data_IF_517052658850
#
_entry.id   IF_517052658850
#
_cell.length_a   1.000
_cell.length_b   1.000
_cell.length_c   1.000
_cell.angle_alpha   90.00
_cell.angle_beta   90.00
_cell.angle_gamma   90.00
#
_symmetry.space_group_name_H-M   'P 1'
#
loop_
_entity.id
_entity.type
_entity.pdbx_description
1 polymer ?
#
# COMPACT_ATOMS: atom_id res chain seq x y z
N UNK A 1 17.78 34.03 -0.54
CA UNK A 1 16.66 33.21 -0.20
C UNK A 1 16.97 31.95 -0.57
N UNK A 2 16.44 31.16 0.79
CA UNK A 2 16.64 29.24 0.41
C UNK A 2 15.21 29.04 -0.33
N UNK A 3 15.16 28.56 -1.18
CA UNK A 3 14.15 28.11 -1.37
C UNK A 3 13.40 26.92 -0.95
N UNK A 4 12.18 27.36 -0.64
CA UNK A 4 10.79 26.23 0.70
C UNK A 4 11.42 25.11 0.21
N UNK A 5 11.78 24.00 1.17
CA UNK A 5 11.68 22.15 0.70
C UNK A 5 10.02 22.21 0.24
N UNK A 6 9.91 21.38 -0.89
CA UNK A 6 7.97 21.14 -1.44
C UNK A 6 8.61 19.31 -1.54
N UNK A 7 7.40 19.20 -0.79
CA UNK A 7 7.38 17.58 -0.55
C UNK A 7 6.25 16.59 -1.13
N UNK A 8 6.11 16.02 -2.08
CA UNK A 8 5.22 15.53 -2.48
C UNK A 8 5.08 13.89 -2.02
N UNK A 9 4.34 13.72 -1.68
CA UNK A 9 3.68 12.15 -1.43
C UNK A 9 2.53 11.41 -2.18
N UNK A 10 3.08 10.22 -2.26
CA UNK A 10 2.08 9.37 -3.47
C UNK A 10 1.55 8.22 -2.64
N UNK A 11 0.24 7.87 -3.22
CA UNK A 11 -0.30 6.18 -2.51
C UNK A 11 0.40 5.43 -3.48
N UNK A 12 0.71 4.41 -3.21
CA UNK A 12 1.14 3.29 -3.84
C UNK A 12 0.30 2.69 -4.58
N UNK A 13 -0.78 1.51 -4.18
CA UNK A 13 -1.63 0.45 -5.14
C UNK A 13 -2.74 1.09 -5.65
N UNK A 14 -2.44 1.34 -6.66
CA UNK A 14 -3.82 2.12 -7.59
C UNK A 14 -3.44 3.08 -8.20
N UNK A 15 -2.03 3.66 -7.46
CA UNK A 15 -1.88 4.88 -8.03
C UNK A 15 -0.47 5.19 -8.48
N UNK A 16 0.90 4.17 -7.95
CA UNK A 16 2.00 3.97 -8.64
C UNK A 16 2.21 2.72 -8.87
N UNK A 17 1.52 1.84 -8.54
CA UNK A 17 1.90 0.39 -8.96
C UNK A 17 0.53 0.06 -9.25
N UNK A 18 -0.36 -1.19 -10.03
CA UNK A 18 -1.64 -1.58 -10.40
C UNK A 18 -1.47 -3.04 -9.55
N UNK A 19 -1.48 -3.82 -8.51
CA UNK A 19 -1.48 -4.71 -7.79
C UNK A 19 -2.61 -4.79 -7.78
N UNK A 20 -3.69 -4.37 -8.44
CA UNK A 20 -5.49 -4.95 -8.18
C UNK A 20 -5.55 -6.60 -8.05
N UNK A 21 -4.79 -7.14 -9.33
CA UNK A 21 -4.70 -8.66 -9.87
C UNK A 21 -3.96 -9.13 -8.47
N UNK A 22 -3.25 -8.60 -7.70
CA UNK A 22 -2.59 -9.76 -6.31
C UNK A 22 -3.76 -9.20 -5.17
N UNK A 23 -4.15 -8.28 -4.92
CA UNK A 23 -4.54 -7.72 -4.17
C UNK A 23 -5.94 -8.74 -3.69
N UNK A 24 -6.66 -8.53 -5.12
CA UNK A 24 -7.87 -9.42 -5.19
C UNK A 24 -8.13 -11.09 -5.31
N UNK A 25 -6.83 -11.51 -5.05
CA UNK A 25 -6.36 -12.90 -5.66
C UNK A 25 -6.25 -13.11 -3.99
N UNK A 26 -5.33 -12.59 -3.19
CA UNK A 26 -5.13 -12.69 -1.94
C UNK A 26 -6.28 -12.74 -0.69
N UNK A 27 -7.12 -11.88 -1.40
CA UNK A 27 -8.52 -11.20 -0.33
C UNK A 27 -9.32 -12.17 -1.06
N UNK A 28 -9.37 -13.18 -2.34
CA UNK A 28 -10.84 -14.24 -2.29
C UNK A 28 -9.79 -15.73 -1.46
N UNK A 29 -8.66 -15.60 -1.36
CA UNK A 29 -8.15 -16.57 -0.89
C UNK A 29 -8.12 -16.78 0.44
N UNK A 30 -7.95 -15.15 1.45
CA UNK A 30 -8.28 -15.09 2.54
C UNK A 30 -10.03 -15.70 2.97
N UNK A 31 -10.61 -15.23 2.37
CA UNK A 31 -11.97 -15.48 2.75
C UNK A 31 -12.54 -16.63 2.51
N UNK A 32 -11.54 -17.83 1.77
CA UNK A 32 -11.78 -18.79 1.38
C UNK A 32 -11.36 -19.78 2.91
N UNK A 33 -10.02 -19.18 3.07
CA UNK A 33 -9.03 -20.02 4.46
C UNK A 33 -10.06 -19.40 5.35
N UNK A 34 -11.04 -18.39 5.88
CA UNK A 34 -11.72 -18.25 6.98
C UNK A 34 -13.21 -18.64 6.63
N UNK A 35 -13.71 -19.55 5.32
CA UNK A 35 -14.84 -20.01 5.38
C UNK A 35 -15.84 -19.37 4.94
N UNK A 36 -15.17 -18.02 4.43
CA UNK A 36 -16.05 -16.80 4.71
C UNK A 36 -16.69 -17.13 2.66
N UNK A 37 -18.47 -16.19 2.39
CA UNK A 37 -18.18 -16.30 0.89
C UNK A 37 -17.37 -15.36 0.26
N UNK A 38 -16.96 -16.02 -0.96
CA UNK A 38 -15.78 -15.01 -2.00
C UNK A 38 -16.25 -14.40 -2.33
N UNK A 39 -15.67 -12.84 -2.33
CA UNK A 39 -16.48 -11.61 -2.85
C UNK A 39 -16.28 -11.43 -3.99
N UNK A 40 -16.93 -10.67 -4.92
CA UNK A 40 -16.58 -10.30 -6.35
C UNK A 40 -15.67 -9.48 -6.84
N UNK A 41 -14.72 -9.77 -7.48
CA UNK A 41 -13.71 -8.90 -7.95
C UNK A 41 -13.74 -7.32 -7.41
N UNK A 42 -14.98 -6.79 -8.41
CA UNK A 42 -14.95 -5.60 -8.68
C UNK A 42 -15.52 -5.11 -6.96
N UNK A 43 -16.16 -5.29 -5.99
CA UNK A 43 -16.37 -4.90 -4.84
C UNK A 43 -14.95 -5.32 -4.13
N UNK A 44 -13.70 -5.90 -4.47
CA UNK A 44 -12.73 -5.98 -3.61
C UNK A 44 -11.47 -4.66 -4.36
N UNK A 45 -11.81 -4.58 -5.63
CA UNK A 45 -11.00 -3.36 -6.10
C UNK A 45 -11.06 -2.08 -5.93
N UNK A 46 -13.37 -1.65 -5.37
CA UNK A 46 -13.51 -1.14 -4.94
C UNK A 46 -12.79 -0.50 -3.52
N UNK A 47 -12.29 -1.42 -2.79
CA UNK A 47 -12.03 -1.06 -1.46
C UNK A 47 -10.15 -1.21 -1.09
N UNK A 48 -9.43 -0.77 -2.44
CA UNK A 48 -7.91 -0.99 -2.84
C UNK A 48 -7.91 0.79 -2.09
N UNK A 49 -6.46 0.77 -1.26
CA UNK A 49 -6.31 1.84 -0.78
C UNK A 49 -6.91 1.98 0.62
N UNK A 50 -7.81 1.66 1.20
CA UNK A 50 -8.67 1.24 2.41
C UNK A 50 -8.09 0.64 3.64
N UNK A 51 -7.73 0.35 4.82
CA UNK A 51 -6.94 0.18 5.52
C UNK A 51 -7.63 -1.35 5.84
N UNK A 52 -6.72 -2.60 5.48
CA UNK A 52 -7.40 -4.15 5.45
C UNK A 52 -7.87 -4.22 6.79
N UNK A 53 -8.48 -3.99 7.80
CA UNK A 53 -9.08 -3.75 8.79
C UNK A 53 -10.71 -3.32 8.79
N UNK A 54 -10.58 -2.12 7.70
CA UNK A 54 -11.96 -1.49 7.27
C UNK A 54 -12.78 -1.88 6.46
N UNK A 55 -11.62 -2.27 5.45
CA UNK A 55 -12.49 -3.73 4.34
C UNK A 55 -12.93 -4.72 4.80
N UNK A 56 -12.73 -5.69 5.54
CA UNK A 56 -12.65 -6.84 6.10
C UNK A 56 -13.53 -6.71 6.81
N UNK A 57 -14.65 -5.74 7.36
CA UNK A 57 -15.67 -5.34 7.87
C UNK A 57 -16.76 -5.11 6.94
N UNK A 58 -16.67 -5.06 5.58
CA UNK A 58 -17.65 -5.07 4.62
C UNK A 58 -17.70 -6.29 4.18
N UNK A 59 -16.49 -7.76 4.12
CA UNK A 59 -16.98 -8.51 3.97
C UNK A 59 -17.83 -9.68 4.79
N UNK A 60 -18.02 -9.42 6.04
CA UNK A 60 -18.33 -10.41 7.00
C UNK A 60 -19.88 -9.37 7.39
N UNK A 61 -20.57 -8.82 6.92
CA UNK A 61 -21.81 -8.25 7.93
C UNK A 61 -21.57 -6.86 8.79
N UNK A 62 -20.38 -6.62 8.74
CA UNK A 62 -19.82 -5.71 10.18
C UNK A 62 -19.44 -6.69 11.62
N UNK A 63 -19.61 -7.89 11.23
CA UNK A 63 -19.09 -8.81 12.23
C UNK A 63 -17.49 -8.73 12.47
N UNK A 64 -17.10 -7.66 13.99
CA UNK A 64 -15.88 -7.29 13.88
C UNK A 64 -14.96 -8.75 14.11
N UNK A 65 -15.33 -9.97 14.85
CA UNK A 65 -14.68 -10.77 15.36
C UNK A 65 -13.85 -11.10 14.21
N UNK A 66 -15.14 -11.92 12.81
CA UNK A 66 -14.98 -12.85 11.93
C UNK A 66 -14.01 -11.59 10.85
N UNK A 67 -14.40 -9.75 10.97
CA UNK A 67 -13.51 -9.09 10.44
C UNK A 67 -11.84 -9.07 10.77
N UNK A 68 -11.70 -9.42 11.95
CA UNK A 68 -10.27 -9.45 12.52
C UNK A 68 -9.51 -10.77 12.21
N UNK A 69 -10.70 -11.68 11.85
CA UNK A 69 -9.79 -13.29 11.39
C UNK A 69 -9.14 -12.83 10.23
N UNK A 70 -10.26 -12.39 9.37
CA UNK A 70 -10.18 -12.16 7.78
C UNK A 70 -8.79 -11.50 7.64
N UNK A 71 -8.64 -10.15 8.23
CA UNK A 71 -7.42 -9.28 8.07
C UNK A 71 -6.42 -9.58 8.45
N UNK A 72 -6.22 -10.73 9.90
CA UNK A 72 -5.16 -11.47 10.39
C UNK A 72 -4.96 -12.64 8.93
N UNK A 73 -5.49 -13.44 8.09
CA UNK A 73 -5.32 -14.03 7.57
C UNK A 73 -4.83 -13.49 6.02
N UNK A 74 -5.38 -12.02 5.40
CA UNK A 74 -5.02 -11.94 4.75
C UNK A 74 -3.86 -10.75 4.81
N UNK A 75 -3.63 -10.88 6.08
CA UNK A 75 -1.63 -10.24 6.37
C UNK A 75 -0.98 -11.41 6.36
N UNK A 76 -1.18 -12.18 6.60
CA UNK A 76 -0.38 -13.82 6.73
C UNK A 76 -0.25 -14.15 5.25
N UNK A 77 -1.13 -14.50 4.38
CA UNK A 77 -1.34 -14.82 3.10
C UNK A 77 -0.50 -13.63 2.13
N UNK A 78 -0.71 -12.42 2.15
CA UNK A 78 -0.02 -11.13 2.04
C UNK A 78 1.89 -11.18 2.28
N UNK A 79 1.77 -11.53 3.59
CA UNK A 79 3.57 -11.57 4.00
C UNK A 79 4.15 -12.74 3.32
N UNK A 80 3.69 -13.97 3.12
CA UNK A 80 4.17 -14.83 2.94
C UNK A 80 4.05 -14.90 0.91
N UNK A 81 3.37 -13.82 0.52
CA UNK A 81 2.92 -13.85 -0.85
C UNK A 81 4.75 -13.26 -1.30
N UNK A 82 4.90 -11.87 -0.60
CA UNK A 82 6.09 -10.90 -0.35
C UNK A 82 7.32 -11.42 -0.28
N UNK A 83 7.44 -12.72 0.99
CA UNK A 83 8.65 -13.26 0.91
C UNK A 83 8.53 -14.48 0.39
N UNK A 84 8.28 -14.79 0.15
CA UNK A 84 8.18 -16.10 -0.82
C UNK A 84 8.85 -16.22 -1.88
N UNK A 85 9.42 -17.52 -2.29
CA UNK A 85 10.73 -17.58 -3.41
C UNK A 85 10.49 -16.55 -4.90
N UNK A 86 8.99 -16.42 -5.18
CA UNK A 86 9.14 -16.09 -6.33
C UNK A 86 7.87 -14.69 -5.90
N UNK A 87 7.58 -13.79 -5.31
CA UNK A 87 7.11 -12.48 -5.38
C UNK A 87 5.98 -12.13 -5.93
N UNK A 88 5.48 -11.65 -6.30
CA UNK A 88 4.58 -10.80 -7.12
C UNK A 88 5.03 -9.98 -7.62
N UNK A 89 5.62 -9.58 -8.86
CA UNK A 89 6.09 -8.03 -9.80
C UNK A 89 4.56 -7.42 -10.40
N UNK A 90 4.21 -7.01 -8.86
CA UNK A 90 3.05 -6.20 -9.67
C UNK A 90 3.41 -4.86 -10.64
N UNK A 91 2.87 -4.33 -12.03
CA UNK A 91 2.91 -3.42 -12.89
C UNK A 91 3.81 -2.06 -12.01
N UNK A 92 3.78 -0.98 -12.40
CA UNK A 92 4.11 0.27 -12.37
C UNK A 92 2.91 1.05 -13.15
N UNK A 93 2.22 1.52 -13.02
CA UNK A 93 1.27 2.66 -13.88
C UNK A 93 2.24 3.52 -14.78
N UNK A 94 1.85 3.10 -16.00
CA UNK A 94 2.66 4.15 -17.43
C UNK A 94 2.88 5.43 -16.90
N UNK A 95 4.16 5.89 -16.47
CA UNK A 95 4.71 7.22 -15.88
C UNK A 95 4.97 7.45 -14.75
N UNK A 96 4.45 6.10 -14.02
CA UNK A 96 4.88 6.29 -12.32
C UNK A 96 6.65 6.45 -12.05
N UNK A 97 7.02 6.02 -12.92
CA UNK A 97 8.68 6.15 -12.56
C UNK A 97 9.38 7.39 -13.33
N UNK A 98 8.78 7.98 -14.15
CA UNK A 98 9.47 9.05 -14.96
C UNK A 98 8.64 10.15 -13.93
N UNK A 99 7.40 10.06 -13.31
CA UNK A 99 7.04 11.34 -12.35
C UNK A 99 7.98 11.12 -11.34
N UNK A 100 8.25 10.43 -10.68
CA UNK A 100 9.18 10.39 -9.88
C UNK A 100 10.47 10.70 -9.50
N UNK A 101 11.28 10.48 -10.83
CA UNK A 101 12.16 10.91 -11.27
C UNK A 101 12.15 12.32 -11.84
N UNK A 102 11.20 12.57 -12.39
CA UNK A 102 11.19 14.43 -13.02
C UNK A 102 11.28 15.05 -11.41
N UNK A 103 10.38 14.50 -10.35
CA UNK A 103 10.01 15.39 -9.30
C UNK A 103 11.66 15.56 -8.58
N UNK A 104 12.06 14.14 -8.42
CA UNK A 104 13.74 14.18 -7.91
C UNK A 104 14.52 15.50 -8.66
N UNK A 105 14.61 15.40 -10.11
CA UNK A 105 15.18 16.07 -10.66
C UNK A 105 15.50 17.95 -10.94
N UNK A 106 13.92 18.39 -10.30
CA UNK A 106 13.62 19.11 -9.87
C UNK A 106 13.63 19.65 -8.45
N UNK A 107 14.27 19.23 -7.66
CA UNK A 107 14.31 19.17 -6.07
C UNK A 107 13.84 19.19 -5.46
N UNK A 108 12.00 18.25 -5.63
CA UNK A 108 11.10 18.32 -4.84
C UNK A 108 12.28 16.66 -4.07
N UNK A 109 11.63 16.77 -2.84
CA UNK A 109 11.69 15.36 -2.05
C UNK A 109 9.89 14.69 -2.55
N UNK A 110 10.25 13.04 -2.24
CA UNK A 110 9.26 12.21 -2.71
C UNK A 110 9.04 11.32 -1.88
N UNK A 111 7.81 10.96 -1.26
CA UNK A 111 7.58 10.07 -0.78
C UNK A 111 6.43 9.06 -0.72
N UNK A 112 5.97 7.90 -0.43
CA UNK A 112 5.41 7.36 -0.36
C UNK A 112 4.25 7.17 0.91
N UNK A 113 3.19 7.35 0.78
CA UNK A 113 2.61 7.08 2.12
C UNK A 113 0.96 6.02 2.42
N UNK A 114 1.04 4.58 2.58
CA UNK A 114 0.25 3.71 1.63
C UNK A 114 -0.50 3.15 2.90
N UNK A 115 -1.52 2.50 3.00
CA UNK A 115 -2.06 1.07 3.83
C UNK A 115 -1.63 -0.59 2.97
N UNK A 116 -0.68 -0.18 2.78
CA UNK A 116 0.73 -1.69 2.44
C UNK A 116 1.16 -1.61 3.63
N UNK A 117 1.17 -2.78 3.80
CA UNK A 117 2.42 -3.76 4.36
C UNK A 117 3.71 -3.82 4.26
N UNK A 118 4.66 -3.12 4.98
CA UNK A 118 6.14 -2.74 4.92
C UNK A 118 6.71 -4.03 4.03
N UNK A 119 6.38 -4.75 4.29
CA UNK A 119 7.37 -5.97 3.48
C UNK A 119 6.73 -6.11 2.47
N UNK A 120 5.44 -5.76 1.70
CA UNK A 120 4.84 -5.78 0.39
C UNK A 120 5.49 -4.73 -0.30
N UNK A 121 5.41 -3.10 0.48
CA UNK A 121 6.30 -2.34 0.11
C UNK A 121 7.23 -2.08 -0.55
N UNK A 122 8.36 -2.73 0.52
CA UNK A 122 9.57 -2.95 0.59
C UNK A 122 9.89 -3.71 -0.81
N UNK A 123 9.32 -4.92 -0.72
CA UNK A 123 9.74 -5.92 -2.23
C UNK A 123 9.46 -5.50 -3.56
N UNK A 124 8.49 -4.45 -3.65
CA UNK A 124 8.04 -3.96 -5.04
C UNK A 124 8.68 -2.37 -5.44
N UNK A 125 9.24 -1.86 -4.10
CA UNK A 125 10.60 -0.58 -4.80
C UNK A 125 11.75 -1.16 -4.77
N UNK A 126 12.03 -2.01 -3.76
CA UNK A 126 13.29 -2.56 -4.55
C UNK A 126 13.59 -3.45 -5.75
N UNK A 127 12.52 -4.22 -6.16
CA UNK A 127 12.33 -4.35 -7.78
C UNK A 127 12.07 -4.22 -8.40
N UNK A 128 11.48 -2.73 -8.65
CA UNK A 128 11.31 -1.62 -9.52
C UNK A 128 12.19 -0.67 -9.67
N UNK A 129 13.26 -0.54 -8.55
CA UNK A 129 14.33 0.29 -8.71
C UNK A 129 13.94 1.76 -7.95
N UNK A 130 13.13 1.93 -7.00
CA UNK A 130 12.57 3.31 -6.83
C UNK A 130 12.92 3.89 -5.50
N UNK A 131 14.15 2.47 -4.76
CA UNK A 131 14.42 3.04 -3.64
C UNK A 131 15.06 4.17 -3.53
N UNK A 132 16.24 4.25 -5.31
CA UNK A 132 16.76 5.82 -5.07
C UNK A 132 16.06 7.38 -5.57
N UNK A 133 14.89 7.16 -5.53
CA UNK A 133 13.68 7.79 -6.23
C UNK A 133 12.76 8.64 -5.02
N UNK A 134 13.14 7.99 -3.92
CA UNK A 134 12.35 8.06 -2.83
C UNK A 134 12.90 8.50 -1.47
N UNK A 135 12.91 9.61 -0.95
CA UNK A 135 13.30 10.15 0.45
C UNK A 135 13.05 9.26 1.90
N UNK A 136 11.25 9.07 1.57
CA UNK A 136 11.10 8.72 2.91
C UNK A 136 9.92 7.73 2.37
N UNK A 137 8.67 6.52 3.20
CA UNK A 137 7.96 5.90 2.40
C UNK A 137 7.67 5.40 4.35
N UNK A 138 6.36 5.41 4.62
CA UNK A 138 5.41 5.27 5.70
C UNK A 138 4.08 4.72 4.84
N UNK A 139 3.89 3.24 5.93
CA UNK A 139 3.25 2.02 5.77
C UNK A 139 2.39 2.27 7.40
N UNK A 140 1.36 1.02 6.63
CA UNK A 140 0.23 0.96 7.55
C UNK A 140 0.90 0.40 8.93
N UNK A 141 2.40 -0.06 8.89
CA UNK A 141 2.96 -0.79 10.27
C UNK A 141 3.74 0.55 10.88
N UNK A 142 3.66 1.66 10.56
CA UNK A 142 4.36 3.00 11.15
C UNK A 142 3.46 4.14 11.57
N UNK A 143 2.25 3.92 11.30
CA UNK A 143 1.53 5.12 11.52
C UNK A 143 0.10 4.50 11.52
N UNK A 144 -1.07 5.37 12.03
CA UNK A 144 -2.39 4.77 11.84
C UNK A 144 -2.81 4.72 10.68
N UNK A 145 -3.53 4.42 10.16
CA UNK A 145 -3.57 3.82 8.66
C UNK A 145 -4.57 5.23 7.81
N UNK A 146 -4.58 5.52 7.14
CA UNK A 146 -5.24 5.96 5.91
C UNK A 146 -7.27 5.84 6.38
N UNK A 147 -7.72 6.98 6.60
CA UNK A 147 -7.96 8.47 6.58
C UNK A 147 -7.13 9.30 7.09
N UNK A 148 -6.82 8.47 8.25
CA UNK A 148 -5.71 9.42 9.36
C UNK A 148 -4.75 10.09 8.57
N UNK A 149 -3.83 11.37 8.93
CA UNK A 149 -3.68 12.05 8.50
C UNK A 149 -1.87 11.90 9.06
N UNK A 150 -1.87 10.93 9.49
CA UNK A 150 -0.56 10.90 10.80
C UNK A 150 0.64 10.42 9.93
N UNK A 151 0.57 9.48 8.51
CA UNK A 151 1.23 9.46 8.13
C UNK A 151 2.22 10.42 7.44
N UNK A 152 1.29 11.14 6.22
CA UNK A 152 1.70 12.43 5.79
C UNK A 152 2.49 13.41 6.79
N UNK A 153 1.95 13.40 8.13
CA UNK A 153 2.22 14.64 9.23
C UNK A 153 3.96 14.20 9.49
N UNK A 154 4.00 12.66 9.79
CA UNK A 154 4.95 12.00 9.97
C UNK A 154 6.13 12.32 8.88
N UNK A 155 5.74 12.61 8.10
CA UNK A 155 6.98 12.40 6.49
C UNK A 155 7.22 13.62 6.73
N UNK A 156 5.98 14.75 6.81
CA UNK A 156 6.84 16.24 6.60
C UNK A 156 7.69 16.32 8.17
N UNK A 157 7.58 15.56 9.29
CA UNK A 157 8.16 16.11 10.58
C UNK A 157 9.38 15.53 10.40
N UNK A 158 9.91 14.07 9.28
CA UNK A 158 11.12 13.51 9.63
C UNK A 158 12.11 13.96 7.80
N UNK A 159 11.06 15.02 7.60
CA UNK A 159 12.05 15.71 6.10
C UNK A 159 12.20 17.07 6.30
N UNK A 160 11.36 17.60 7.18
CA UNK A 160 11.57 19.07 8.17
C UNK A 160 10.90 19.70 6.96
N UNK A 161 9.60 19.40 6.77
CA UNK A 161 9.08 20.41 5.59
C UNK A 161 7.35 20.58 5.84
#
# INVERSE_FOLDING_TARGET
METPLRLVLFDFDGTLCDSATTIIRIMQQACHACGLPIPDANKIRGNIGHGISHSALGYVDSDSTKAAALADMYRALSRDEYLGGNPPLDPLFDGAAAVLQSLSARGYLTGIVTNKSRTGLKSLIERHGLDRLLDISLTADDCHVKPAPDMALAAMDRLGV
#
